data_IF_262011386227
#
_entry.id   IF_262011386227
#
_cell.length_a   1.000
_cell.length_b   1.000
_cell.length_c   1.000
_cell.angle_alpha   90.00
_cell.angle_beta   90.00
_cell.angle_gamma   90.00
#
_symmetry.space_group_name_H-M   'P 1'
#
loop_
_entity.id
_entity.type
_entity.pdbx_description
1 polymer ?
#
# COMPACT_ATOMS: atom_id res chain seq x y z
N UNK A 1 -3.05 2.19 -8.30
CA UNK A 1 -3.72 3.41 -7.38
C UNK A 1 -3.22 4.45 -8.16
N UNK A 2 -3.61 5.67 -8.01
CA UNK A 2 -3.79 7.03 -8.95
C UNK A 2 -5.10 7.08 -9.33
N UNK A 3 -5.29 5.71 -10.47
CA UNK A 3 -6.89 6.23 -11.42
C UNK A 3 -8.18 6.34 -10.76
N UNK A 4 -8.82 7.46 -11.42
CA UNK A 4 -10.39 7.20 -10.85
C UNK A 4 -10.76 6.24 -10.39
N UNK A 5 -10.94 5.45 -11.58
CA UNK A 5 -12.47 4.30 -11.29
C UNK A 5 -11.84 3.30 -9.90
N UNK A 6 -10.74 2.60 -9.98
CA UNK A 6 -10.16 1.52 -9.25
C UNK A 6 -10.44 2.21 -8.08
N UNK A 7 -9.81 3.39 -7.59
CA UNK A 7 -9.96 4.23 -6.42
C UNK A 7 -11.03 4.54 -6.13
N UNK A 8 -12.63 4.90 -6.39
CA UNK A 8 -13.46 5.09 -6.76
C UNK A 8 -14.30 3.51 -6.20
N UNK A 9 -13.58 2.63 -6.83
CA UNK A 9 -14.10 0.91 -6.30
C UNK A 9 -13.71 0.46 -5.43
N UNK A 10 -12.18 0.75 -5.00
CA UNK A 10 -12.17 0.88 -3.44
C UNK A 10 -12.39 1.80 -2.45
N UNK A 11 -13.38 2.64 -2.99
CA UNK A 11 -14.01 3.37 -1.65
C UNK A 11 -12.16 4.05 -0.69
N UNK A 12 -11.63 4.91 -1.63
CA UNK A 12 -10.08 5.56 -1.42
C UNK A 12 -10.46 6.56 -0.83
N UNK A 13 -10.17 6.65 0.58
CA UNK A 13 -10.52 7.80 1.50
C UNK A 13 -8.54 8.34 1.79
N UNK A 14 -8.54 9.60 1.79
CA UNK A 14 -6.97 10.25 2.19
C UNK A 14 -7.40 11.66 2.47
N UNK A 15 -5.54 12.22 2.98
CA UNK A 15 -5.50 13.51 3.65
C UNK A 15 -3.89 13.75 3.55
N UNK A 16 -3.92 14.80 2.66
CA UNK A 16 -2.91 15.68 2.40
C UNK A 16 -1.65 14.01 0.84
N UNK A 17 -2.63 13.61 0.24
CA UNK A 17 -2.43 12.64 -0.78
C UNK A 17 -2.64 12.88 -2.33
N UNK A 18 -1.97 12.70 -2.79
CA UNK A 18 -1.57 13.04 -4.40
C UNK A 18 -1.90 12.01 -5.27
N UNK A 19 -1.95 12.22 -6.42
CA UNK A 19 -1.92 11.06 -7.53
C UNK A 19 -1.04 11.88 -8.60
N UNK A 20 0.13 10.97 -9.45
CA UNK A 20 0.30 11.00 -10.69
C UNK A 20 0.91 9.95 -11.48
N UNK A 21 1.67 10.26 -12.53
CA UNK A 21 1.92 9.18 -13.49
C UNK A 21 3.20 9.31 -13.91
N UNK A 22 3.92 8.40 -13.63
CA UNK A 22 5.40 8.43 -14.04
C UNK A 22 5.79 6.45 -14.38
N UNK A 23 6.75 6.72 -15.48
CA UNK A 23 7.25 5.44 -16.08
C UNK A 23 6.22 4.21 -15.78
N UNK A 24 5.02 5.41 -17.01
CA UNK A 24 3.84 4.48 -17.83
C UNK A 24 2.60 4.06 -17.08
N UNK A 25 3.16 4.41 -15.39
CA UNK A 25 2.03 3.86 -14.13
C UNK A 25 1.38 5.29 -13.43
N UNK A 26 0.08 4.78 -13.46
CA UNK A 26 -0.26 6.06 -12.12
C UNK A 26 -0.36 5.54 -10.50
N UNK A 27 0.67 6.06 -9.90
CA UNK A 27 0.11 6.22 -8.60
C UNK A 27 0.00 7.28 -7.64
N UNK A 28 -0.39 6.70 -6.11
CA UNK A 28 -0.43 7.67 -5.28
C UNK A 28 0.29 7.63 -4.00
N UNK A 29 0.48 9.17 -3.46
CA UNK A 29 1.21 9.29 -2.28
C UNK A 29 0.95 10.11 -1.70
N UNK A 30 1.10 9.95 -0.06
CA UNK A 30 0.72 11.22 1.05
C UNK A 30 1.89 11.93 1.65
N UNK A 31 1.83 12.75 2.15
CA UNK A 31 3.38 13.73 2.85
C UNK A 31 2.80 14.16 3.81
N UNK A 32 3.78 14.32 5.08
CA UNK A 32 4.10 15.23 5.75
C UNK A 32 2.39 14.69 7.21
N UNK A 33 2.47 13.73 7.38
CA UNK A 33 1.50 12.83 8.53
C UNK A 33 0.26 12.80 7.53
N UNK A 34 0.32 12.58 6.40
CA UNK A 34 -0.75 12.37 5.71
C UNK A 34 -0.90 10.61 5.26
N UNK A 35 -2.13 10.72 4.66
CA UNK A 35 -2.47 8.58 4.56
C UNK A 35 -3.70 8.73 3.14
N UNK A 36 -3.35 7.86 3.03
CA UNK A 36 -4.42 7.18 2.03
C UNK A 36 -4.78 5.59 2.29
N UNK A 37 -6.40 4.71 2.24
CA UNK A 37 -6.68 3.92 2.06
C UNK A 37 -7.69 3.63 1.40
N UNK A 38 -7.36 2.49 1.26
CA UNK A 38 -7.94 1.37 0.12
C UNK A 38 -8.82 0.51 1.14
N UNK A 39 -10.28 0.23 0.63
CA UNK A 39 -10.83 -0.88 0.97
C UNK A 39 -10.54 -1.63 -0.38
N UNK A 40 -10.35 -2.90 0.48
CA UNK A 40 -10.37 -4.67 -0.68
C UNK A 40 -10.53 -5.70 0.00
N UNK A 41 -11.75 -6.42 -0.88
CA UNK A 41 -12.11 -7.96 -0.49
C UNK A 41 -11.10 -8.75 -0.15
N UNK A 42 -11.79 -9.34 0.76
CA UNK A 42 -10.99 -10.79 1.22
C UNK A 42 -11.82 -11.70 0.62
N UNK A 43 -13.49 -12.06 -0.13
CA UNK A 43 -14.02 -12.77 -0.60
C UNK A 43 -13.68 -14.01 0.27
N UNK A 44 -13.40 -13.63 2.06
CA UNK A 44 -13.76 -14.10 2.92
C UNK A 44 -12.59 -15.33 2.96
N UNK A 45 -11.58 -15.37 2.65
CA UNK A 45 -10.55 -15.87 3.15
C UNK A 45 -9.66 -15.11 4.62
N UNK A 46 -9.17 -16.31 5.04
CA UNK A 46 -8.51 -15.93 6.38
C UNK A 46 -7.05 -15.92 5.95
N UNK A 47 -6.42 -16.40 4.95
CA UNK A 47 -4.62 -16.38 4.93
C UNK A 47 -4.56 -16.05 3.21
N UNK A 48 -4.17 -14.39 3.62
CA UNK A 48 -3.71 -13.96 2.59
C UNK A 48 -2.99 -12.83 3.07
N UNK A 49 -1.44 -12.59 1.74
CA UNK A 49 -0.47 -11.60 1.56
C UNK A 49 -0.99 -10.12 0.96
N UNK A 50 -0.21 -9.29 1.61
CA UNK A 50 -0.67 -7.79 0.64
C UNK A 50 0.55 -7.69 -0.09
N UNK A 51 0.18 -7.57 -1.48
CA UNK A 51 0.87 -7.18 -2.40
C UNK A 51 0.93 -5.68 -2.99
N UNK A 52 2.13 -5.10 -2.49
CA UNK A 52 2.30 -3.21 -2.84
C UNK A 52 3.63 -3.52 -4.25
N UNK A 53 3.04 -2.37 -5.40
CA UNK A 53 4.22 -2.58 -6.34
C UNK A 53 4.62 -1.00 -5.68
N UNK A 54 6.27 -0.79 -5.89
CA UNK A 54 7.06 0.50 -5.68
C UNK A 54 7.77 0.39 -6.66
N UNK A 55 8.47 1.66 -7.21
CA UNK A 55 9.22 2.08 -7.54
C UNK A 55 10.59 1.81 -6.93
N UNK A 56 11.77 0.93 -7.78
CA UNK A 56 12.75 0.39 -7.67
C UNK A 56 13.80 1.46 -7.41
N UNK A 57 13.93 2.56 -7.70
CA UNK A 57 14.89 3.84 -7.37
C UNK A 57 14.42 4.83 -6.91
N UNK A 58 14.11 4.99 -5.63
CA UNK A 58 13.51 6.14 -4.81
C UNK A 58 14.08 6.97 -4.01
N UNK A 59 14.39 7.69 -3.92
CA UNK A 59 15.84 8.46 -3.31
C UNK A 59 15.25 9.88 -2.25
N UNK A 60 13.87 9.75 -1.89
CA UNK A 60 12.98 10.34 -1.32
C UNK A 60 13.15 9.75 0.07
N UNK A 61 12.27 10.70 1.37
CA UNK A 61 12.43 10.16 2.69
C UNK A 61 11.06 9.43 2.77
N UNK A 62 11.22 8.60 1.71
CA UNK A 62 9.78 7.57 1.46
C UNK A 62 9.13 6.57 3.12
N UNK A 63 9.45 6.39 3.89
CA UNK A 63 9.38 6.17 5.03
C UNK A 63 7.62 5.85 5.63
N UNK A 64 6.95 5.04 5.91
CA UNK A 64 5.57 4.71 5.92
C UNK A 64 5.45 3.71 6.80
N UNK A 65 4.08 3.59 7.26
CA UNK A 65 3.30 2.62 7.69
C UNK A 65 2.40 2.22 7.26
N UNK A 66 2.67 0.76 7.19
CA UNK A 66 1.29 0.35 6.32
C UNK A 66 0.13 -0.43 7.99
N UNK A 67 -1.31 -0.01 7.19
CA UNK A 67 -2.09 -0.86 8.75
C UNK A 67 -2.65 -1.19 8.13
N UNK A 68 -3.60 -2.20 9.05
CA UNK A 68 -4.64 -3.51 8.45
C UNK A 68 -5.54 -2.48 9.58
N UNK A 69 -7.15 -2.03 9.19
CA UNK A 69 -8.51 -2.26 10.06
C UNK A 69 -7.44 -1.47 11.15
N UNK A 70 -6.50 -0.33 10.54
CA UNK A 70 -6.07 0.39 12.07
C UNK A 70 -5.28 0.03 12.51
N UNK A 71 -4.68 -1.48 12.40
CA UNK A 71 -3.88 -2.32 13.24
C UNK A 71 -2.26 -2.11 12.45
N UNK A 72 -1.41 -1.69 12.73
CA UNK A 72 0.14 -1.71 12.41
C UNK A 72 0.25 -3.42 11.96
N UNK A 73 0.55 -3.34 10.55
CA UNK A 73 1.03 -4.29 10.07
C UNK A 73 2.86 -4.69 10.04
N UNK A 74 3.43 -3.25 9.48
CA UNK A 74 4.76 -3.09 9.32
C UNK A 74 4.69 -1.57 8.95
N UNK A 75 6.20 -1.46 8.98
CA UNK A 75 7.20 -0.13 8.90
C UNK A 75 7.71 -0.28 7.27
N UNK A 76 7.49 0.54 6.18
CA UNK A 76 8.68 0.20 5.12
C UNK A 76 9.45 1.64 4.98
N UNK A 77 10.58 1.62 4.58
CA UNK A 77 11.60 2.62 3.47
C UNK A 77 11.92 2.15 2.37
N UNK A 78 11.68 3.19 1.54
CA UNK A 78 12.00 2.98 -0.14
C UNK A 78 12.97 3.72 -0.24
N UNK A 79 13.71 4.52 0.97
CA UNK A 79 15.11 5.04 0.16
C UNK A 79 16.04 4.50 -0.25
N UNK A 80 16.65 4.48 -1.55
CA UNK A 80 17.68 3.71 -1.66
C UNK A 80 17.83 2.01 -1.04
N UNK A 81 16.51 1.45 -1.56
CA UNK A 81 15.96 -0.17 -0.76
C UNK A 81 16.90 -0.86 -1.81
N UNK A 82 16.49 -0.44 -3.21
CA UNK A 82 16.35 -1.77 -4.10
C UNK A 82 17.84 -1.26 -5.39
N UNK A 83 17.96 0.43 -5.38
CA UNK A 83 18.75 0.80 -6.10
C UNK A 83 18.38 0.68 -7.55
N UNK A 84 17.19 0.40 -8.38
CA UNK A 84 17.01 -0.19 -9.47
C UNK A 84 16.11 0.01 -10.20
N UNK A 85 15.92 0.49 -11.61
CA UNK A 85 14.87 1.44 -12.21
C UNK A 85 14.09 0.41 -12.71
N UNK A 86 13.57 -0.52 -11.81
CA UNK A 86 12.55 -1.32 -11.91
C UNK A 86 11.53 -1.09 -11.45
N UNK A 87 9.96 -1.63 -11.54
CA UNK A 87 9.29 -1.90 -10.49
C UNK A 87 9.32 -3.13 -10.06
N UNK A 88 9.09 -3.15 -7.99
CA UNK A 88 9.58 -4.01 -7.17
C UNK A 88 8.42 -3.85 -6.73
N UNK A 89 7.86 -4.97 -6.58
CA UNK A 89 6.61 -6.37 -5.76
C UNK A 89 6.91 -6.43 -4.17
N UNK A 90 6.85 -6.19 -3.63
CA UNK A 90 6.71 -6.82 -2.28
C UNK A 90 5.41 -7.67 -1.78
N UNK A 91 5.91 -8.79 -0.93
CA UNK A 91 4.76 -9.25 -0.16
C UNK A 91 4.61 -8.99 1.33
N UNK A 92 3.81 -8.99 2.05
CA UNK A 92 3.47 -8.83 3.12
C UNK A 92 2.36 -9.59 3.91
N UNK A 93 2.49 -10.52 4.59
CA UNK A 93 2.18 -11.44 4.81
C UNK A 93 0.64 -10.65 5.56
N UNK A 94 -0.09 -11.10 5.61
CA UNK A 94 -1.32 -10.61 6.89
C UNK A 94 -1.58 -12.02 7.98
N UNK A 95 -1.33 -11.44 9.39
CA UNK A 95 -1.66 -12.38 10.04
C UNK A 95 -3.30 -12.40 10.11
N UNK A 96 -3.78 -13.95 10.29
CA UNK A 96 -4.94 -14.31 9.97
C UNK A 96 -5.82 -13.81 11.23
N UNK A 97 -5.73 -13.42 12.52
CA UNK A 97 -6.36 -12.62 12.99
C UNK A 97 -6.81 -11.53 13.16
N UNK A 98 -5.83 -10.80 12.17
CA UNK A 98 -6.29 -9.46 11.18
C UNK A 98 -7.55 -9.67 10.64
N UNK A 99 -7.87 -11.10 9.74
CA UNK A 99 -8.19 -11.00 8.66
C UNK A 99 -9.97 -11.87 9.05
N UNK A 100 -9.98 -12.45 10.04
CA UNK A 100 -10.98 -13.39 10.93
C UNK A 100 -12.41 -12.68 11.04
N UNK A 101 -13.25 -13.00 10.24
CA UNK A 101 -14.78 -12.45 10.65
C UNK A 101 -14.95 -11.44 8.89
N UNK A 102 -13.97 -10.84 8.25
CA UNK A 102 -13.86 -10.13 7.73
C UNK A 102 -14.12 -10.22 5.95
N UNK A 103 -15.34 -9.20 5.24
CA UNK A 103 -15.35 -9.76 4.46
C UNK A 103 -14.29 -8.53 3.25
N UNK A 104 -14.05 -7.53 4.47
CA UNK A 104 -13.44 -6.26 3.61
C UNK A 104 -12.29 -5.98 4.42
N UNK A 105 -11.06 -5.71 4.14
CA UNK A 105 -9.91 -4.75 5.56
C UNK A 105 -9.61 -3.43 4.43
N UNK A 106 -9.27 -2.79 5.54
CA UNK A 106 -8.85 -1.40 5.25
C UNK A 106 -6.86 -1.14 5.23
N UNK A 107 -6.72 -0.80 4.17
CA UNK A 107 -5.21 -0.71 3.99
C UNK A 107 -4.76 0.84 4.06
N UNK A 108 -3.97 0.84 4.49
CA UNK A 108 -3.83 2.25 5.04
C UNK A 108 -2.12 2.55 4.71
N UNK A 109 -2.11 3.56 4.12
CA UNK A 109 -0.17 3.88 3.45
C UNK A 109 -0.16 5.49 4.92
N UNK A 110 0.55 5.20 5.92
CA UNK A 110 0.38 6.37 6.59
C UNK A 110 1.87 6.92 6.36
N UNK A 111 2.42 8.68 6.39
CA UNK A 111 3.62 9.19 6.26
C UNK A 111 3.37 9.65 8.37
N UNK A 112 4.68 9.68 8.44
CA UNK A 112 5.16 10.64 9.17
C UNK A 112 5.69 12.17 8.98
N UNK A 113 5.64 12.80 10.36
CA UNK A 113 6.34 14.29 9.50
C UNK A 113 7.47 14.53 9.05
N UNK A 114 7.38 15.23 8.09
CA UNK A 114 8.60 15.17 7.27
C UNK A 114 9.38 13.88 5.93
N UNK A 115 8.69 12.98 5.96
CA UNK A 115 8.48 11.75 5.05
C UNK A 115 7.00 11.88 4.24
N UNK A 116 7.11 10.63 3.34
CA UNK A 116 6.28 10.03 2.07
C UNK A 116 5.95 9.00 2.23
N UNK A 117 4.12 8.55 2.06
CA UNK A 117 4.20 6.93 1.72
C UNK A 117 4.19 7.00 0.53
N UNK A 118 4.86 6.25 0.38
CA UNK A 118 4.84 5.82 -1.29
C UNK A 118 5.62 6.47 -2.01
N UNK A 119 5.71 6.54 -3.50
CA UNK A 119 4.53 6.32 -4.28
C UNK A 119 4.19 4.63 -3.93
N UNK A 120 2.97 4.56 -4.10
CA UNK A 120 2.12 3.26 -4.75
C UNK A 120 1.61 2.85 -6.08
N UNK A 121 2.08 2.25 -6.78
CA UNK A 121 1.93 1.82 -8.00
C UNK A 121 0.70 0.55 -8.24
N UNK A 122 0.40 -0.32 -7.23
CA UNK A 122 -0.54 -1.36 -7.45
C UNK A 122 -0.57 -1.84 -6.13
N UNK A 123 -1.32 -2.13 -5.76
CA UNK A 123 -2.11 -3.02 -4.33
C UNK A 123 -2.77 -3.51 -4.58
N UNK A 124 -3.04 -5.09 -4.25
CA UNK A 124 -3.86 -6.26 -4.15
C UNK A 124 -3.56 -7.06 -3.29
N UNK A 125 -4.71 -7.97 -2.59
CA UNK A 125 -4.23 -9.34 -2.01
C UNK A 125 -3.87 -10.45 -2.78
N UNK A 126 -3.30 -11.58 -2.11
CA UNK A 126 -2.92 -12.58 -2.26
C UNK A 126 -3.57 -13.68 -1.97
N UNK A 127 -3.68 -14.94 -1.98
CA UNK A 127 -4.18 -15.91 -1.42
C UNK A 127 -3.03 -16.84 -1.37
N UNK A 128 -2.94 -16.75 0.58
CA UNK A 128 -1.21 -17.57 0.56
C UNK A 128 -1.29 -18.87 0.65
N UNK A 129 -0.59 -19.54 -0.44
CA UNK A 129 -0.63 -20.85 -0.79
C UNK A 129 1.02 -21.72 0.16
N UNK A 130 0.51 -22.57 0.50
CA UNK A 130 1.86 -23.18 1.08
C UNK A 130 1.78 -24.47 0.93
N UNK A 131 2.66 -24.80 -0.24
CA UNK A 131 3.00 -26.37 -0.73
C UNK A 131 4.01 -26.84 0.29
#
# INVERSE_FOLDING_TARGET
CGEQQPEIDHNVKSNRSGTGNTHGAAWRKANNDGYFTYELSTNGKATLSLCVTYWGNENGNCRFSILINDQLLTNENLQNKWNSDKFMTVEYPIPTQMLKGKQQVSVTFKSQKGTTAGPIYSLRLLNQQWE
#
